data_IF_263192241809
#
_entry.id   IF_263192241809
#
_cell.length_a   1.000
_cell.length_b   1.000
_cell.length_c   1.000
_cell.angle_alpha   90.00
_cell.angle_beta   90.00
_cell.angle_gamma   90.00
#
_symmetry.space_group_name_H-M   'P 1'
#
loop_
_entity.id
_entity.type
_entity.pdbx_description
1 polymer ?
#
# COMPACT_ATOMS: atom_id res chain seq x y z
N UNK A 1 3.43 -5.79 33.49
CA UNK A 1 4.75 -6.91 33.76
C UNK A 1 5.75 -5.70 33.80
N UNK A 2 6.71 -6.41 34.81
CA UNK A 2 7.93 -5.33 34.87
C UNK A 2 9.36 -5.70 34.68
N UNK A 3 9.74 -4.26 33.92
CA UNK A 3 11.35 -4.26 33.34
C UNK A 3 12.16 -4.55 33.70
N UNK A 4 12.68 -6.49 33.23
CA UNK A 4 14.14 -6.70 33.98
C UNK A 4 14.78 -6.29 33.33
N UNK A 5 15.53 -5.29 34.53
CA UNK A 5 17.01 -4.34 34.35
C UNK A 5 18.00 -5.29 33.35
N UNK A 6 18.05 -4.74 32.10
CA UNK A 6 19.29 -6.02 31.38
C UNK A 6 20.55 -6.00 32.24
N UNK A 7 20.83 -7.34 33.35
CA UNK A 7 21.94 -7.01 33.94
C UNK A 7 23.37 -7.04 32.96
N UNK A 8 23.94 -6.12 33.45
CA UNK A 8 25.61 -5.59 32.44
C UNK A 8 26.10 -6.96 32.46
N UNK A 9 26.05 -7.37 30.81
CA UNK A 9 26.98 -8.53 30.39
C UNK A 9 28.67 -8.20 30.21
N UNK A 10 29.75 -8.98 30.66
CA UNK A 10 31.10 -8.96 30.52
C UNK A 10 31.08 -9.36 29.14
N UNK A 11 32.07 -8.55 27.89
CA UNK A 11 31.82 -9.70 26.53
C UNK A 11 33.29 -9.47 26.04
N UNK A 12 34.26 -10.40 26.06
CA UNK A 12 35.63 -10.28 25.57
C UNK A 12 35.65 -10.70 23.95
N UNK A 13 36.43 -9.75 23.35
CA UNK A 13 36.36 -10.39 21.54
C UNK A 13 37.78 -9.76 21.41
N UNK A 14 37.99 -10.76 20.31
CA UNK A 14 39.73 -10.95 20.06
C UNK A 14 39.26 -10.58 18.44
N UNK A 15 40.29 -9.41 18.53
CA UNK A 15 39.88 -8.80 16.93
C UNK A 15 41.20 -9.39 16.05
N UNK A 16 41.13 -9.86 15.21
CA UNK A 16 42.00 -10.11 14.31
C UNK A 16 42.16 -9.44 13.10
N UNK A 17 41.46 -8.25 12.66
CA UNK A 17 41.60 -7.40 11.86
C UNK A 17 42.07 -6.08 12.65
N UNK A 18 43.63 -5.58 12.08
CA UNK A 18 44.56 -4.23 12.50
C UNK A 18 43.68 -3.21 11.79
N UNK A 19 42.72 -2.97 10.63
CA UNK A 19 41.88 -1.82 10.37
C UNK A 19 40.61 -1.28 11.69
N UNK A 20 39.94 -2.32 12.28
CA UNK A 20 39.14 -2.54 13.04
C UNK A 20 39.70 -1.96 14.89
N UNK A 21 40.83 -2.52 14.78
CA UNK A 21 41.74 -1.99 16.19
C UNK A 21 42.37 -0.59 16.23
N UNK A 22 42.94 -0.31 15.21
CA UNK A 22 43.41 1.08 14.56
C UNK A 22 41.88 2.22 14.85
N UNK A 23 40.24 1.93 13.69
CA UNK A 23 39.50 2.51 13.73
C UNK A 23 38.95 3.20 14.96
N UNK A 24 38.95 1.82 16.04
CA UNK A 24 38.20 1.75 17.28
C UNK A 24 39.72 2.92 18.86
N UNK A 25 40.46 2.64 18.21
CA UNK A 25 41.33 3.70 19.06
C UNK A 25 41.19 4.78 18.31
N UNK A 26 41.28 5.19 17.10
CA UNK A 26 41.00 6.51 16.83
C UNK A 26 39.40 7.70 17.26
N UNK A 27 38.46 6.55 17.02
CA UNK A 27 37.32 6.60 17.64
C UNK A 27 37.24 7.37 19.59
N UNK A 28 38.15 6.26 20.08
CA UNK A 28 38.33 6.49 21.50
C UNK A 28 38.65 7.87 21.79
N UNK A 29 40.49 8.30 21.27
CA UNK A 29 41.03 9.26 20.97
C UNK A 29 39.88 10.51 20.70
N UNK A 30 39.25 10.00 19.61
CA UNK A 30 38.19 11.50 18.78
C UNK A 30 37.43 11.61 20.09
N UNK A 31 37.25 10.90 20.54
CA UNK A 31 35.49 11.01 21.68
C UNK A 31 36.09 11.51 23.49
N UNK A 32 37.39 11.36 23.40
CA UNK A 32 38.07 11.24 24.47
C UNK A 32 37.21 10.11 25.60
N UNK A 33 37.07 9.18 25.14
CA UNK A 33 36.86 8.23 25.50
C UNK A 33 37.52 6.62 26.20
N UNK A 34 37.26 5.89 26.88
CA UNK A 34 38.16 4.56 26.64
C UNK A 34 37.37 3.49 25.81
N UNK A 35 38.51 3.02 25.16
CA UNK A 35 38.27 1.72 24.04
C UNK A 35 37.01 0.92 24.59
N UNK A 36 36.80 0.83 25.74
CA UNK A 36 35.34 -0.35 25.80
C UNK A 36 34.28 0.79 25.58
N UNK A 37 33.85 2.04 26.11
CA UNK A 37 33.08 2.69 25.43
C UNK A 37 32.81 2.97 24.04
N UNK A 38 34.05 3.24 23.44
CA UNK A 38 34.08 3.25 21.87
C UNK A 38 33.81 1.98 20.81
N UNK A 39 33.99 1.00 21.89
CA UNK A 39 33.37 -0.18 20.91
C UNK A 39 32.06 -0.81 21.18
N UNK A 40 31.91 -0.64 22.19
CA UNK A 40 30.14 -0.44 22.99
C UNK A 40 29.35 0.43 21.86
N UNK A 41 29.81 2.08 21.65
CA UNK A 41 29.06 2.85 20.72
C UNK A 41 28.96 2.31 18.97
N UNK A 42 29.89 1.70 19.09
CA UNK A 42 30.92 0.96 17.58
C UNK A 42 29.28 -0.14 17.62
N UNK A 43 29.71 -0.81 18.47
CA UNK A 43 28.38 -2.06 18.04
C UNK A 43 26.89 -1.87 18.42
N UNK A 44 26.87 -0.51 19.12
CA UNK A 44 25.22 -0.32 19.11
C UNK A 44 24.96 0.15 17.65
N UNK A 45 26.03 1.20 16.99
CA UNK A 45 25.52 1.54 15.50
C UNK A 45 25.54 1.00 14.58
N UNK A 46 26.43 -0.04 14.53
CA UNK A 46 26.40 -1.47 13.86
C UNK A 46 25.21 -2.19 13.90
N UNK A 47 24.31 -2.13 15.28
CA UNK A 47 22.85 -3.04 15.61
C UNK A 47 21.85 -2.04 14.96
N UNK A 48 22.40 -0.70 15.67
CA UNK A 48 21.08 0.41 14.91
C UNK A 48 20.75 0.43 13.68
N UNK A 49 22.11 0.17 12.94
CA UNK A 49 22.18 0.06 11.29
C UNK A 49 21.90 -1.15 10.39
N UNK A 50 21.71 -2.37 11.20
CA UNK A 50 21.50 -3.68 11.00
C UNK A 50 20.38 -3.96 11.13
N UNK A 51 19.05 -3.52 10.64
CA UNK A 51 17.85 -4.06 10.49
C UNK A 51 17.55 -5.47 10.94
N UNK A 52 18.54 -6.79 10.30
CA UNK A 52 18.67 -7.80 10.28
C UNK A 52 18.87 -8.53 11.47
N UNK A 53 18.54 -7.90 12.95
CA UNK A 53 19.06 -8.85 14.05
C UNK A 53 17.68 -8.89 14.50
N UNK A 54 16.73 -8.83 14.18
CA UNK A 54 15.85 -9.18 15.26
C UNK A 54 14.59 -10.11 14.21
N UNK A 55 14.24 -11.03 14.07
CA UNK A 55 13.31 -12.00 13.42
C UNK A 55 11.82 -11.43 13.77
N UNK A 56 11.67 -11.37 15.07
CA UNK A 56 10.10 -10.56 15.56
C UNK A 56 9.93 -9.14 14.39
N UNK A 57 10.98 -8.45 14.02
CA UNK A 57 10.69 -6.93 13.22
C UNK A 57 10.57 -7.85 12.08
N UNK A 58 11.45 -8.76 11.27
CA UNK A 58 11.08 -8.85 9.83
C UNK A 58 9.85 -9.47 9.83
N UNK A 59 9.15 -10.54 10.32
CA UNK A 59 7.56 -10.55 10.05
C UNK A 59 6.65 -9.87 10.94
N UNK A 60 6.52 -8.88 11.32
CA UNK A 60 5.88 -7.78 11.77
C UNK A 60 5.73 -6.78 10.44
N UNK A 61 7.07 -6.54 10.02
CA UNK A 61 7.49 -5.88 8.57
C UNK A 61 6.71 -6.67 7.38
N UNK A 62 6.42 -7.79 7.40
CA UNK A 62 6.28 -8.26 6.56
C UNK A 62 4.42 -8.20 6.45
N UNK A 63 3.61 -9.11 7.55
CA UNK A 63 2.37 -8.38 7.85
C UNK A 63 2.14 -7.12 7.56
N UNK A 64 3.19 -6.08 8.07
CA UNK A 64 2.53 -4.93 7.59
C UNK A 64 2.30 -4.70 5.73
N UNK A 65 3.59 -4.77 5.48
CA UNK A 65 3.33 -4.95 3.97
C UNK A 65 2.58 -5.61 3.27
N UNK A 66 2.00 -7.30 3.87
CA UNK A 66 1.25 -7.37 3.04
C UNK A 66 -0.22 -6.99 3.49
N UNK A 67 -0.88 -6.86 4.75
CA UNK A 67 -2.26 -6.26 5.10
C UNK A 67 -2.00 -4.65 4.14
N UNK A 68 -1.13 -3.59 3.86
CA UNK A 68 -1.14 -3.21 2.67
C UNK A 68 -1.62 -3.23 1.57
N UNK A 69 -0.61 -4.12 1.07
CA UNK A 69 -0.78 -4.74 0.24
C UNK A 69 -2.30 -5.25 -0.20
N UNK A 70 -2.91 -6.28 0.89
CA UNK A 70 -4.33 -6.76 0.49
C UNK A 70 -5.42 -5.39 0.92
N UNK A 71 -5.06 -4.50 1.22
CA UNK A 71 -5.96 -2.97 1.01
C UNK A 71 -5.59 -2.27 -0.06
N UNK A 72 -4.45 -2.09 -1.10
CA UNK A 72 -4.68 -1.73 -2.58
C UNK A 72 -5.36 -3.07 -3.09
N UNK A 73 -5.01 -4.10 -3.01
CA UNK A 73 -5.56 -4.76 -3.90
C UNK A 73 -7.22 -4.63 -3.80
N UNK A 74 -7.42 -4.98 -2.64
CA UNK A 74 -9.10 -5.12 -2.34
C UNK A 74 -10.15 -3.94 -3.22
N UNK A 75 -9.33 -2.10 -3.11
CA UNK A 75 -9.07 -1.27 -3.61
C UNK A 75 -9.70 -1.52 -5.06
N UNK A 76 -8.27 -1.75 -5.85
CA UNK A 76 -8.21 -1.89 -7.14
C UNK A 76 -9.18 -3.11 -7.53
N UNK A 77 -9.84 -4.19 -6.83
CA UNK A 77 -10.83 -4.84 -7.13
C UNK A 77 -12.29 -4.60 -6.89
N UNK A 78 -12.21 -3.61 -6.48
CA UNK A 78 -13.56 -2.88 -5.92
C UNK A 78 -13.92 -1.79 -7.65
N UNK A 79 -13.05 -1.00 -7.75
CA UNK A 79 -13.13 -0.48 -9.14
C UNK A 79 -12.98 -1.35 -10.42
N UNK A 80 -12.37 -2.35 -10.48
CA UNK A 80 -12.38 -3.23 -11.65
C UNK A 80 -14.00 -4.07 -11.88
N UNK A 81 -14.40 -4.39 -11.00
CA UNK A 81 -16.07 -4.94 -10.31
C UNK A 81 -16.50 -3.49 -10.85
N UNK A 82 -16.65 -1.92 -10.76
CA UNK A 82 -17.51 -1.13 -11.09
C UNK A 82 -17.61 -0.76 -12.44
N UNK A 83 -16.28 -1.07 -12.80
CA UNK A 83 -16.04 -0.85 -14.38
C UNK A 83 -16.25 -1.99 -15.23
N UNK A 84 -16.30 -3.18 -14.59
CA UNK A 84 -17.59 -4.16 -15.36
C UNK A 84 -19.06 -3.98 -15.33
N UNK A 85 -19.19 -3.88 -14.29
CA UNK A 85 -20.77 -3.39 -13.91
C UNK A 85 -21.25 -2.43 -14.67
N UNK A 86 -20.36 -1.34 -14.85
CA UNK A 86 -21.23 -0.12 -15.74
C UNK A 86 -20.82 -0.23 -17.33
N UNK A 87 -19.59 -1.11 -18.01
CA UNK A 87 -19.24 -1.39 -19.17
C UNK A 87 -20.94 -2.06 -19.80
N UNK A 88 -20.70 -3.43 -18.63
CA UNK A 88 -22.09 -3.98 -18.81
C UNK A 88 -23.29 -3.74 -19.31
N UNK A 89 -23.53 -2.59 -18.17
CA UNK A 89 -24.63 -1.42 -18.29
C UNK A 89 -24.98 -1.23 -19.28
N UNK A 90 -23.70 -0.14 -20.14
CA UNK A 90 -23.59 0.15 -21.34
C UNK A 90 -23.78 -0.93 -22.51
N UNK A 91 -23.41 -2.02 -22.33
CA UNK A 91 -23.34 -2.85 -23.50
C UNK A 91 -24.98 -3.45 -23.26
N UNK A 92 -25.48 -3.86 -22.64
CA UNK A 92 -26.44 -4.32 -21.90
C UNK A 92 -28.25 -3.40 -22.52
N UNK A 93 -27.93 -2.13 -22.04
CA UNK A 93 -29.14 -1.05 -22.74
C UNK A 93 -28.95 -0.96 -24.11
N UNK A 94 -27.80 -1.44 -25.03
CA UNK A 94 -27.67 -0.91 -26.10
C UNK A 94 -27.05 -2.01 -26.94
N UNK A 95 -27.54 -3.60 -26.76
CA UNK A 95 -27.12 -4.70 -27.38
C UNK A 95 -28.06 -4.26 -28.71
N UNK A 96 -27.77 -4.40 -29.66
CA UNK A 96 -28.39 -4.35 -31.00
C UNK A 96 -29.42 -5.55 -31.13
N UNK A 97 -30.59 -5.35 -30.85
CA UNK A 97 -31.35 -6.78 -30.57
C UNK A 97 -32.29 -6.53 -32.32
N UNK A 98 -32.41 -5.14 -33.46
CA UNK A 98 -32.68 -5.06 -34.23
C UNK A 98 -31.69 -4.74 -35.30
N UNK A 99 -31.94 -4.41 -36.41
CA UNK A 99 -31.45 -3.90 -37.66
C UNK A 99 -30.80 -2.26 -37.77
N UNK A 100 -31.97 -1.72 -36.89
CA UNK A 100 -31.25 -0.44 -37.04
C UNK A 100 -30.25 0.16 -36.12
N UNK A 101 -29.95 -0.63 -35.22
CA UNK A 101 -28.79 -0.41 -34.53
C UNK A 101 -26.78 -0.51 -35.42
N UNK A 102 -27.61 -0.85 -36.74
CA UNK A 102 -26.29 -1.14 -37.13
C UNK A 102 -26.09 0.39 -38.15
N UNK A 103 -26.65 1.24 -37.68
CA UNK A 103 -26.70 2.38 -38.02
C UNK A 103 -25.64 3.19 -37.55
N UNK A 104 -24.43 4.02 -38.78
CA UNK A 104 -23.33 4.42 -38.04
C UNK A 104 -23.45 5.82 -37.00
N UNK A 105 -24.53 6.51 -37.13
CA UNK A 105 -24.73 7.89 -36.00
C UNK A 105 -25.03 7.25 -34.81
N UNK A 106 -26.19 5.99 -34.65
CA UNK A 106 -26.23 5.24 -33.43
C UNK A 106 -24.64 4.93 -33.07
N UNK A 107 -24.18 4.23 -33.39
CA UNK A 107 -22.70 3.86 -33.21
C UNK A 107 -21.75 4.63 -32.68
N UNK A 108 -21.49 6.00 -33.53
CA UNK A 108 -21.08 7.30 -32.99
C UNK A 108 -22.03 7.38 -31.71
N UNK A 109 -22.93 7.87 -31.23
CA UNK A 109 -23.42 8.34 -30.43
C UNK A 109 -23.59 7.13 -29.15
N UNK A 110 -23.29 5.59 -29.12
CA UNK A 110 -22.46 4.88 -28.20
C UNK A 110 -21.22 5.33 -27.94
N UNK A 111 -20.66 5.31 -28.89
CA UNK A 111 -18.87 5.55 -28.37
C UNK A 111 -18.74 6.72 -27.52
N UNK A 112 -19.47 7.69 -27.93
CA UNK A 112 -19.19 9.28 -27.18
C UNK A 112 -20.02 9.12 -25.80
N UNK A 113 -20.92 7.92 -25.61
CA UNK A 113 -22.05 7.84 -24.14
C UNK A 113 -20.75 6.58 -23.28
N UNK A 114 -20.28 5.93 -23.90
CA UNK A 114 -19.25 5.13 -23.49
C UNK A 114 -17.79 5.61 -22.80
N UNK A 115 -17.23 6.73 -23.50
CA UNK A 115 -16.12 7.61 -23.45
C UNK A 115 -16.68 8.56 -22.47
N UNK A 116 -17.78 8.57 -22.14
CA UNK A 116 -18.38 9.74 -21.30
C UNK A 116 -18.41 9.23 -19.60
N UNK A 117 -18.83 7.66 -19.43
CA UNK A 117 -18.58 7.13 -18.59
C UNK A 117 -17.65 6.70 -18.08
N UNK A 118 -16.42 6.04 -18.98
CA UNK A 118 -15.40 6.45 -18.22
C UNK A 118 -14.53 7.05 -17.48
N UNK A 119 -14.62 8.19 -18.70
CA UNK A 119 -14.38 9.74 -18.07
C UNK A 119 -14.77 9.84 -16.82
N UNK A 120 -16.18 9.92 -17.04
CA UNK A 120 -16.47 10.11 -15.46
C UNK A 120 -16.07 9.09 -13.74
N UNK A 121 -15.85 7.63 -14.63
CA UNK A 121 -15.48 7.01 -13.54
C UNK A 121 -14.00 6.97 -13.14
N UNK A 122 -13.12 7.47 -14.13
CA UNK A 122 -11.92 7.75 -14.06
C UNK A 122 -11.38 8.91 -12.85
N UNK A 123 -12.43 10.58 -13.05
CA UNK A 123 -12.57 10.83 -12.23
C UNK A 123 -13.28 10.96 -10.87
N UNK A 124 -13.64 9.91 -10.09
CA UNK A 124 -14.07 9.22 -9.57
C UNK A 124 -13.12 8.73 -8.53
N UNK A 125 -12.77 7.73 -9.22
CA UNK A 125 -11.09 7.38 -9.14
C UNK A 125 -10.03 8.18 -8.73
N UNK A 126 -9.80 9.27 -9.43
CA UNK A 126 -8.98 9.99 -9.20
C UNK A 126 -9.28 10.82 -7.50
N UNK A 127 -10.32 11.05 -7.23
CA UNK A 127 -11.27 11.83 -6.63
C UNK A 127 -11.37 10.83 -5.21
N UNK A 128 -11.12 9.72 -5.19
CA UNK A 128 -10.39 8.80 -3.95
C UNK A 128 -11.49 8.62 -2.85
N UNK A 129 -13.14 8.87 -3.58
CA UNK A 129 -14.08 9.03 -2.80
C UNK A 129 -15.20 7.61 -2.92
N UNK A 130 -15.30 7.49 -1.72
CA UNK A 130 -16.55 6.55 -1.12
C UNK A 130 -18.04 6.86 -1.59
N UNK A 131 -18.46 6.08 -1.51
CA UNK A 131 -20.19 5.78 -1.63
C UNK A 131 -21.01 6.42 -2.06
N UNK A 132 -21.81 5.92 -3.15
CA UNK A 132 -22.93 6.43 -4.13
C UNK A 132 -24.24 5.67 -2.70
N UNK A 133 -25.11 7.10 -2.55
CA UNK A 133 -26.11 6.35 -2.46
C UNK A 133 -27.04 5.53 -3.16
N UNK A 134 -27.50 4.50 -3.02
CA UNK A 134 -28.24 3.93 -4.34
C UNK A 134 -29.58 4.87 -4.32
N UNK A 135 -29.76 5.56 -5.48
CA UNK A 135 -31.10 5.90 -5.49
C UNK A 135 -32.32 5.34 -5.53
N UNK A 136 -32.92 5.69 -4.42
CA UNK A 136 -34.34 5.40 -4.45
C UNK A 136 -35.20 5.76 -5.49
N UNK A 137 -35.28 4.07 -6.01
CA UNK A 137 -36.59 4.16 -7.16
C UNK A 137 -37.95 4.18 -6.23
N UNK A 138 -38.04 5.60 -6.29
CA UNK A 138 -39.41 6.34 -6.29
C UNK A 138 -40.44 5.31 -7.62
N UNK A 139 -40.48 4.01 -6.75
CA UNK A 139 -41.76 3.27 -7.12
C UNK A 139 -43.21 4.26 -6.97
N UNK A 140 -43.12 5.10 -8.00
CA UNK A 140 -44.62 6.03 -8.35
C UNK A 140 -45.53 4.69 -9.38
N UNK A 141 -46.01 3.71 -8.91
CA UNK A 141 -47.00 2.87 -9.91
C UNK A 141 -48.42 4.09 -9.40
N UNK A 142 -48.44 4.60 -10.68
CA UNK A 142 -50.11 5.86 -10.82
C UNK A 142 -51.20 4.80 -10.42
N UNK A 143 -51.93 5.50 -9.54
CA UNK A 143 -52.94 5.51 -9.20
C UNK A 143 -53.86 5.66 -10.41
N UNK A 144 -54.61 4.73 -11.21
CA UNK A 144 -55.56 4.70 -12.22
C UNK A 144 -57.15 4.16 -11.57
N UNK A 145 -57.95 5.23 -11.66
CA UNK A 145 -58.97 5.22 -11.18
C UNK A 145 -60.00 3.74 -11.25
#
# INVERSE_FOLDING_TARGET
MARKEAASARVQVYLTDPKVVSGLNREARSGKMPLSQAAGRAIARGLQKSPQADPEDRLLQLERSLRDHMRSTARDMQIVQELLIEVARAFFVRLPDAIVDEDPTVQAAVDRRIERLLDATAARIVAGRRERPVPDEERSFGQTN
#
